data_IF_724114316661
#
_entry.id   IF_724114316661
#
_cell.length_a   1.000
_cell.length_b   1.000
_cell.length_c   1.000
_cell.angle_alpha   90.00
_cell.angle_beta   90.00
_cell.angle_gamma   90.00
#
_symmetry.space_group_name_H-M   'P 1'
#
loop_
_entity.id
_entity.type
_entity.pdbx_description
1 polymer ?
#
# COMPACT_ATOMS: atom_id res chain seq x y z
N UNK A 1 -16.04 8.81 11.02
CA UNK A 1 -15.41 7.20 10.59
C UNK A 1 -16.39 6.82 9.34
N UNK A 2 -15.23 6.34 8.26
CA UNK A 2 -15.84 5.68 7.26
C UNK A 2 -16.63 4.14 6.91
N UNK A 3 -17.78 3.64 7.16
CA UNK A 3 -17.85 2.49 7.52
C UNK A 3 -18.62 1.77 5.82
N UNK A 4 -19.22 2.59 4.68
CA UNK A 4 -18.95 2.33 3.72
C UNK A 4 -18.74 3.38 2.40
N UNK A 5 -18.61 2.81 1.41
CA UNK A 5 -18.48 3.67 0.46
C UNK A 5 -18.92 5.14 0.54
N UNK A 6 -20.27 5.16 0.65
CA UNK A 6 -21.08 6.25 0.58
C UNK A 6 -20.83 7.37 1.57
N UNK A 7 -20.09 7.31 2.27
CA UNK A 7 -19.97 7.63 3.81
C UNK A 7 -18.90 8.84 3.02
N UNK A 8 -18.05 8.48 1.90
CA UNK A 8 -16.67 9.19 1.45
C UNK A 8 -17.49 10.12 0.87
N UNK A 9 -18.87 10.36 0.21
CA UNK A 9 -19.41 11.17 -0.52
C UNK A 9 -20.22 12.52 0.07
N UNK A 10 -21.05 11.72 1.34
CA UNK A 10 -21.31 12.27 2.37
C UNK A 10 -20.35 12.93 3.26
N UNK A 11 -18.67 12.41 3.53
CA UNK A 11 -18.16 13.82 3.72
C UNK A 11 -17.20 14.17 2.99
N UNK A 12 -17.12 14.82 1.78
CA UNK A 12 -16.84 15.68 0.91
C UNK A 12 -18.12 16.36 1.20
N UNK A 13 -19.46 16.09 0.81
CA UNK A 13 -20.31 16.88 0.82
C UNK A 13 -20.29 18.14 2.07
N UNK A 14 -19.88 17.60 3.20
CA UNK A 14 -19.56 17.81 4.39
C UNK A 14 -19.01 18.76 4.87
N UNK A 15 -17.54 18.60 4.24
CA UNK A 15 -16.45 19.34 4.52
C UNK A 15 -15.50 19.14 5.76
N UNK A 16 -15.67 17.58 5.44
CA UNK A 16 -15.50 16.36 6.70
C UNK A 16 -14.39 15.70 5.80
N UNK A 17 -13.35 15.48 7.00
CA UNK A 17 -12.56 14.43 6.35
C UNK A 17 -12.84 12.73 6.95
N UNK A 18 -12.57 11.82 5.41
CA UNK A 18 -13.24 10.66 5.87
C UNK A 18 -12.01 9.71 6.28
N UNK A 19 -12.17 8.99 7.99
CA UNK A 19 -11.29 8.00 8.02
C UNK A 19 -11.32 6.90 7.97
N UNK A 20 -10.46 5.91 7.44
CA UNK A 20 -10.71 4.75 7.30
C UNK A 20 -9.68 3.61 8.19
N UNK A 21 -10.60 2.89 8.97
CA UNK A 21 -9.85 2.10 9.76
C UNK A 21 -9.22 0.79 9.09
N UNK A 22 -7.46 0.76 9.04
CA UNK A 22 -6.85 -0.04 8.90
C UNK A 22 -5.45 -0.66 9.56
N UNK A 23 -5.35 -1.81 9.32
CA UNK A 23 -4.38 -2.89 9.98
C UNK A 23 -3.10 -2.75 8.70
N UNK A 24 -2.19 -2.86 8.90
CA UNK A 24 -0.78 -2.93 8.34
C UNK A 24 -0.44 -4.80 8.54
N UNK A 25 -0.66 -5.45 8.79
CA UNK A 25 -1.06 -6.77 9.55
C UNK A 25 -1.88 -7.44 10.19
N UNK A 26 -2.35 -8.72 9.52
CA UNK A 26 -3.14 -9.40 9.42
C UNK A 26 -3.06 -10.43 10.28
N UNK A 27 -2.28 -10.05 11.68
CA UNK A 27 -1.56 -11.33 12.83
C UNK A 27 -2.29 -11.43 13.81
N UNK A 28 -3.59 -10.41 13.69
CA UNK A 28 -4.50 -10.34 14.90
C UNK A 28 -5.85 -11.27 14.00
N UNK A 29 -6.22 -11.93 13.46
CA UNK A 29 -6.62 -12.58 13.50
C UNK A 29 -6.26 -14.11 13.27
N UNK A 30 -6.70 -14.70 13.77
CA UNK A 30 -6.47 -16.05 14.33
C UNK A 30 -7.47 -17.57 14.25
N UNK A 31 -8.20 -17.23 13.90
CA UNK A 31 -9.16 -17.70 13.17
C UNK A 31 -10.29 -17.09 12.66
N UNK A 32 -11.13 -17.26 11.37
CA UNK A 32 -12.12 -16.56 10.47
C UNK A 32 -13.12 -15.61 11.21
N UNK A 33 -13.89 -16.12 11.87
CA UNK A 33 -14.35 -15.22 12.69
C UNK A 33 -13.65 -13.67 13.01
N UNK A 34 -12.49 -14.08 13.60
CA UNK A 34 -12.06 -12.80 14.18
C UNK A 34 -12.09 -11.67 13.23
N UNK A 35 -12.15 -11.82 11.67
CA UNK A 35 -12.55 -11.32 10.44
C UNK A 35 -13.89 -10.17 11.00
N UNK A 36 -14.54 -11.03 11.33
CA UNK A 36 -16.28 -10.06 11.42
C UNK A 36 -16.45 -9.70 13.04
N UNK A 37 -15.68 -9.93 13.42
CA UNK A 37 -15.26 -9.04 15.61
C UNK A 37 -14.50 -7.61 15.14
N UNK A 38 -13.62 -7.62 14.03
CA UNK A 38 -12.77 -6.76 14.11
C UNK A 38 -13.78 -5.67 13.04
N UNK A 39 -14.44 -6.13 11.95
CA UNK A 39 -15.09 -5.50 11.46
C UNK A 39 -16.17 -4.77 11.84
N UNK A 40 -17.06 -5.53 12.83
CA UNK A 40 -17.69 -4.89 13.94
C UNK A 40 -17.07 -3.97 14.88
N UNK A 41 -16.44 -3.78 15.08
CA UNK A 41 -15.15 -2.62 15.88
C UNK A 41 -14.82 -1.61 14.90
N UNK A 42 -15.58 -1.98 13.75
CA UNK A 42 -14.89 -0.43 12.76
C UNK A 42 -13.60 -0.86 11.90
N UNK A 43 -12.64 -1.65 11.52
CA UNK A 43 -11.79 -2.29 10.98
C UNK A 43 -12.67 -2.33 9.53
N UNK A 44 -12.24 -1.66 8.29
CA UNK A 44 -12.37 -1.43 6.71
C UNK A 44 -11.47 -2.07 6.27
N UNK A 45 -10.11 -2.23 6.15
CA UNK A 45 -8.98 -2.79 5.70
C UNK A 45 -7.86 -3.24 6.25
N UNK A 46 -7.88 -4.69 6.06
CA UNK A 46 -6.42 -5.33 6.72
C UNK A 46 -5.48 -5.53 5.19
N UNK A 47 -3.66 -5.19 5.56
CA UNK A 47 -2.66 -6.11 5.11
C UNK A 47 -2.32 -7.41 5.42
N UNK A 48 -2.86 -7.99 4.13
CA UNK A 48 -2.63 -9.86 4.30
C UNK A 48 -1.37 -9.84 5.41
N UNK A 49 0.03 -9.26 4.97
CA UNK A 49 1.31 -9.80 5.30
C UNK A 49 2.07 -8.48 5.82
N UNK A 50 3.08 -8.18 6.63
CA UNK A 50 4.18 -7.05 6.63
C UNK A 50 5.39 -7.49 6.66
N UNK A 51 6.26 -7.75 5.51
CA UNK A 51 7.08 -7.68 5.46
C UNK A 51 8.20 -9.50 5.68
N UNK A 52 7.41 -9.68 6.44
CA UNK A 52 7.88 -11.20 6.79
C UNK A 52 6.39 -12.30 6.55
N UNK A 53 6.65 -13.59 6.68
CA UNK A 53 5.69 -14.63 6.87
C UNK A 53 5.16 -14.49 7.66
N UNK A 54 3.47 -14.58 7.64
CA UNK A 54 2.82 -14.92 8.89
C UNK A 54 1.92 -15.97 8.73
N UNK A 55 1.01 -16.70 9.27
CA UNK A 55 0.15 -17.74 8.95
C UNK A 55 -0.61 -17.64 7.67
N UNK A 56 -0.76 -16.07 7.04
CA UNK A 56 -1.87 -16.32 5.89
C UNK A 56 -0.94 -16.47 4.40
N UNK A 57 0.25 -15.81 4.64
CA UNK A 57 1.42 -15.49 3.72
C UNK A 57 2.30 -15.12 3.69
N UNK A 58 2.86 -15.13 2.59
CA UNK A 58 4.93 -14.41 3.00
C UNK A 58 4.83 -12.95 2.56
N UNK A 59 5.28 -12.07 3.58
CA UNK A 59 5.88 -10.54 2.89
C UNK A 59 6.80 -10.72 1.78
N UNK A 60 7.10 -9.54 1.45
CA UNK A 60 7.85 -8.73 0.65
C UNK A 60 9.30 -9.21 0.42
N UNK A 61 9.86 -9.22 1.84
CA UNK A 61 11.09 -9.53 2.21
C UNK A 61 11.42 -10.90 3.08
N UNK A 62 10.43 -11.59 2.40
CA UNK A 62 10.85 -13.04 2.89
C UNK A 62 11.61 -14.00 1.94
N UNK A 63 12.52 -14.62 2.65
CA UNK A 63 13.46 -15.69 2.21
C UNK A 63 13.09 -16.22 0.67
N UNK A 64 11.80 -17.11 1.19
CA UNK A 64 11.04 -17.44 0.29
C UNK A 64 9.61 -17.13 0.02
N UNK A 65 8.93 -16.56 -1.03
CA UNK A 65 7.47 -16.61 -0.75
C UNK A 65 6.78 -17.52 -1.46
N UNK A 66 6.08 -18.41 -0.26
CA UNK A 66 5.15 -19.58 -0.66
C UNK A 66 4.06 -19.29 -1.17
N UNK A 67 3.58 -18.00 -0.94
CA UNK A 67 2.57 -17.78 -1.54
C UNK A 67 1.33 -17.51 -0.57
N UNK A 68 0.10 -17.62 -0.64
CA UNK A 68 -1.42 -17.61 0.49
C UNK A 68 -1.30 -19.22 0.61
N UNK A 69 -1.39 -19.09 1.75
CA UNK A 69 -1.68 -20.61 3.08
C UNK A 69 -2.98 -20.88 2.81
N UNK A 70 -3.67 -21.95 3.18
CA UNK A 70 -4.35 -22.73 3.41
C UNK A 70 -5.50 -21.58 4.70
N UNK A 71 -5.13 -21.57 5.61
CA UNK A 71 -5.65 -20.45 6.35
C UNK A 71 -5.47 -19.26 5.59
N UNK A 72 -4.95 -18.81 5.34
CA UNK A 72 -5.15 -17.70 4.44
C UNK A 72 -6.11 -17.70 3.48
N UNK A 73 -6.48 -18.67 2.70
CA UNK A 73 -7.90 -18.26 2.12
C UNK A 73 -8.68 -18.47 2.56
N UNK A 74 -8.73 -19.09 4.14
CA UNK A 74 -10.02 -18.68 4.56
C UNK A 74 -10.34 -17.58 4.97
N UNK A 75 -9.42 -16.73 5.58
CA UNK A 75 -8.94 -15.35 5.98
C UNK A 75 -9.31 -14.13 4.85
N UNK A 76 -9.13 -14.42 3.47
CA UNK A 76 -9.55 -13.52 2.50
C UNK A 76 -11.22 -13.91 2.26
N UNK A 77 -11.79 -15.14 2.34
CA UNK A 77 -12.96 -15.49 1.96
C UNK A 77 -14.20 -14.69 3.44
N UNK A 78 -13.34 -14.75 4.44
CA UNK A 78 -14.19 -14.16 5.77
C UNK A 78 -14.12 -12.73 5.25
N UNK A 79 -12.97 -12.29 4.78
CA UNK A 79 -12.88 -10.26 4.23
C UNK A 79 -13.86 -10.06 3.56
N UNK A 80 -13.75 -11.10 2.80
CA UNK A 80 -14.52 -11.19 1.25
C UNK A 80 -16.21 -10.77 1.36
N UNK A 81 -17.06 -11.87 2.71
CA UNK A 81 -17.87 -12.14 3.03
C UNK A 81 -18.37 -10.45 3.95
N UNK A 82 -17.62 -10.17 4.84
CA UNK A 82 -17.77 -8.78 5.57
C UNK A 82 -17.91 -7.47 4.37
N UNK A 83 -16.82 -7.64 3.55
CA UNK A 83 -16.69 -6.34 2.37
C UNK A 83 -15.66 -5.49 3.53
N UNK A 84 -14.53 -6.22 4.16
CA UNK A 84 -13.07 -5.69 4.54
C UNK A 84 -12.15 -5.58 3.23
N UNK A 85 -11.79 -4.49 2.62
CA UNK A 85 -10.63 -4.22 1.72
C UNK A 85 -9.07 -5.09 2.60
N UNK A 86 -9.02 -6.18 1.31
CA UNK A 86 -7.98 -6.49 1.61
C UNK A 86 -6.81 -5.77 0.45
N UNK A 87 -5.48 -5.61 1.27
CA UNK A 87 -4.37 -4.64 1.40
C UNK A 87 -3.50 -5.78 1.21
N UNK A 88 -2.68 -6.03 -0.06
CA UNK A 88 -1.31 -6.74 -0.43
C UNK A 88 0.29 -5.68 -0.41
N UNK A 89 0.03 -4.55 -0.23
CA UNK A 89 1.04 -3.84 -0.40
C UNK A 89 2.59 -4.39 0.17
N UNK A 90 2.59 -5.01 1.37
CA UNK A 90 3.71 -5.35 1.82
C UNK A 90 4.29 -7.41 1.65
N UNK A 91 2.80 -7.84 0.86
CA UNK A 91 2.76 -9.46 0.56
C UNK A 91 4.28 -8.68 -0.37
N UNK A 92 4.62 -10.69 -1.05
CA UNK A 92 5.70 -11.03 -1.80
C UNK A 92 4.57 -11.08 -2.79
N UNK A 93 5.68 -11.42 -4.43
CA UNK A 93 4.72 -11.38 -5.81
C UNK A 93 4.55 -12.80 -5.72
N UNK A 94 4.43 -13.77 -5.35
CA UNK A 94 2.91 -14.80 -5.47
C UNK A 94 2.09 -14.79 -4.20
N UNK A 95 2.22 -14.61 -3.06
CA UNK A 95 1.45 -14.34 -2.22
C UNK A 95 0.17 -12.78 -2.59
N UNK A 96 0.49 -11.99 -3.11
CA UNK A 96 0.29 -10.90 -3.94
C UNK A 96 -1.43 -11.45 -5.18
N UNK A 97 -0.14 -12.61 -5.99
CA UNK A 97 -0.87 -13.03 -7.38
C UNK A 97 -1.89 -13.80 -6.86
N UNK A 98 -1.43 -14.44 -5.62
CA UNK A 98 -2.69 -15.31 -4.95
C UNK A 98 -3.72 -14.87 -4.38
N UNK A 99 -3.74 -13.80 -3.93
CA UNK A 99 -4.41 -13.04 -3.14
C UNK A 99 -5.51 -12.29 -4.04
N UNK A 100 -5.18 -11.65 -4.64
CA UNK A 100 -5.61 -11.44 -6.39
C UNK A 100 -6.47 -12.18 -6.90
N UNK A 101 -5.97 -13.32 -6.95
CA UNK A 101 -7.06 -14.55 -7.35
C UNK A 101 -7.75 -15.09 -6.82
N UNK A 102 -7.65 -15.38 -5.46
CA UNK A 102 -8.74 -16.07 -4.63
C UNK A 102 -9.73 -14.76 -3.80
N UNK A 103 -9.46 -13.88 -4.20
CA UNK A 103 -10.27 -12.67 -3.60
C UNK A 103 -11.72 -12.49 -4.71
N UNK A 104 -13.16 -12.70 -4.24
CA UNK A 104 -14.22 -12.67 -5.47
C UNK A 104 -14.49 -10.95 -5.34
N UNK A 105 -13.53 -10.28 -4.60
CA UNK A 105 -13.96 -8.92 -5.01
C UNK A 105 -12.37 -8.36 -5.03
N UNK A 106 -12.54 -6.76 -5.48
CA UNK A 106 -11.33 -5.64 -5.63
C UNK A 106 -10.46 -5.93 -4.78
N UNK A 107 -9.35 -5.93 -4.49
CA UNK A 107 -8.75 -5.56 -3.86
C UNK A 107 -7.23 -4.70 -3.98
N UNK A 108 -6.65 -3.95 -2.73
CA UNK A 108 -5.78 -3.26 -3.56
C UNK A 108 -4.37 -3.48 -2.98
N UNK A 109 -3.31 -2.46 -3.87
CA UNK A 109 -2.28 -1.99 -3.34
C UNK A 109 -2.06 -0.70 -2.49
N UNK A 110 -2.57 -0.48 -1.32
CA UNK A 110 -2.90 0.91 -0.51
C UNK A 110 -1.38 1.61 -0.83
N UNK A 111 -0.24 1.49 -1.16
CA UNK A 111 0.82 2.02 -1.47
C UNK A 111 2.34 1.22 -0.96
N UNK A 112 2.69 1.13 -2.86
CA UNK A 112 3.59 0.59 -3.49
C UNK A 112 3.55 1.49 -4.62
N UNK A 113 4.97 0.98 -5.04
CA UNK A 113 5.88 1.75 -6.34
C UNK A 113 5.93 0.40 -7.68
N UNK A 114 6.25 0.93 -8.42
CA UNK A 114 6.49 -0.05 -9.93
C UNK A 114 7.21 -0.65 -9.91
N UNK A 115 8.41 -2.13 -9.70
CA UNK A 115 9.38 -2.45 -10.13
C UNK A 115 9.53 -2.14 -11.32
N UNK A 116 9.29 -2.24 -12.28
CA UNK A 116 9.61 -1.52 -13.49
C UNK A 116 10.29 -0.66 -13.88
N UNK A 117 10.07 0.51 -12.48
CA UNK A 117 11.30 1.45 -12.26
C UNK A 117 12.27 1.51 -11.47
N UNK A 118 12.28 1.04 -10.51
CA UNK A 118 12.78 0.49 -9.36
C UNK A 118 12.96 -0.89 -8.73
N UNK A 119 13.99 -1.65 -9.17
CA UNK A 119 13.86 -2.91 -8.73
C UNK A 119 14.40 -3.13 -6.94
N UNK A 120 13.48 -3.23 -6.32
CA UNK A 120 13.26 -3.42 -5.05
C UNK A 120 12.09 -4.38 -4.51
N UNK A 121 12.28 -5.35 -3.56
CA UNK A 121 11.26 -6.34 -3.04
C UNK A 121 10.08 -5.95 -2.21
N UNK A 122 9.86 -4.44 -2.22
CA UNK A 122 8.69 -3.97 -1.81
C UNK A 122 7.62 -3.66 -2.93
N UNK A 123 8.30 -3.41 -4.31
CA UNK A 123 7.61 -2.72 -4.95
C UNK A 123 6.79 -3.82 -6.18
N UNK A 124 5.64 -3.80 -6.64
CA UNK A 124 5.28 -4.44 -7.42
C UNK A 124 5.60 -4.80 -8.98
N UNK A 125 5.10 -6.00 -9.75
CA UNK A 125 5.51 -6.15 -10.69
C UNK A 125 4.48 -5.76 -12.20
N UNK A 126 4.55 -5.78 -12.90
CA UNK A 126 3.41 -5.20 -13.87
C UNK A 126 2.69 -6.16 -14.36
N UNK A 127 2.76 -7.69 -13.54
CA UNK A 127 2.09 -8.83 -13.72
C UNK A 127 0.94 -8.36 -12.76
N UNK A 128 1.37 -7.92 -11.90
CA UNK A 128 0.37 -7.69 -10.61
C UNK A 128 -0.40 -6.94 -10.80
N UNK A 129 -0.03 -5.78 -11.08
CA UNK A 129 -0.44 -4.28 -11.55
C UNK A 129 -1.84 -4.70 -12.24
N UNK A 130 -1.18 -5.60 -13.80
CA UNK A 130 -2.07 -5.79 -15.17
C UNK A 130 -3.64 -6.89 -14.24
N UNK A 131 -3.20 -7.77 -13.62
CA UNK A 131 -3.93 -8.49 -12.76
C UNK A 131 -5.06 -7.79 -11.66
N UNK A 132 -4.31 -7.17 -10.95
CA UNK A 132 -5.31 -6.13 -9.85
C UNK A 132 -5.83 -5.07 -10.74
N UNK A 133 -5.99 -4.55 -11.80
CA UNK A 133 -6.75 -3.88 -12.41
C UNK A 133 -7.32 -4.56 -13.23
N UNK A 134 -7.10 -5.49 -13.98
CA UNK A 134 -8.48 -6.17 -14.72
C UNK A 134 -9.39 -7.13 -13.85
N UNK A 135 -9.30 -7.27 -12.00
CA UNK A 135 -10.24 -7.08 -10.92
C UNK A 135 -10.86 -5.85 -10.74
N UNK A 136 -10.75 -4.69 -11.02
CA UNK A 136 -10.79 -3.72 -10.39
C UNK A 136 -10.28 -2.80 -9.18
N UNK A 137 -9.08 -3.75 -9.08
CA UNK A 137 -8.31 -3.04 -7.63
C UNK A 137 -7.67 -1.72 -8.38
N UNK A 138 -7.35 -1.26 -7.15
CA UNK A 138 -6.76 0.03 -7.81
C UNK A 138 -5.67 -0.09 -6.67
N UNK A 139 -3.86 0.59 -7.03
CA UNK A 139 -2.69 0.80 -6.89
C UNK A 139 -2.42 2.17 -6.43
N UNK A 140 -2.04 2.28 -5.20
CA UNK A 140 -1.74 3.84 -4.67
C UNK A 140 -0.31 4.09 -5.17
N UNK A 141 0.30 5.24 -5.12
CA UNK A 141 2.27 5.57 -5.63
C UNK A 141 1.95 6.00 -4.15
N UNK A 142 3.09 5.17 -2.96
CA UNK A 142 3.71 5.64 -2.28
C UNK A 142 4.77 7.20 -2.56
N UNK A 143 5.07 7.51 -1.34
CA UNK A 143 6.38 8.83 -1.20
C UNK A 143 7.38 8.23 -0.74
N UNK A 144 7.51 7.40 0.42
CA UNK A 144 8.89 6.73 0.48
C UNK A 144 9.95 6.73 -0.68
N UNK A 145 11.37 7.28 -0.32
CA UNK A 145 12.39 7.88 -0.88
C UNK A 145 12.92 6.42 -1.79
N UNK A 146 13.13 5.36 -0.95
CA UNK A 146 13.81 4.06 -1.47
C UNK A 146 13.07 3.69 -2.53
N UNK A 147 11.05 3.41 -2.46
CA UNK A 147 10.62 2.98 -3.09
C UNK A 147 10.21 3.53 -4.54
N UNK A 148 10.41 4.87 -4.19
CA UNK A 148 10.44 5.85 -5.09
C UNK A 148 11.74 5.90 -6.66
N UNK A 149 13.16 6.11 -6.08
CA UNK A 149 14.16 5.47 -6.73
C UNK A 149 15.23 4.89 -5.79
N UNK A 150 16.10 4.18 -6.74
CA UNK A 150 17.19 3.30 -5.89
C UNK A 150 18.37 4.58 -5.37
N UNK A 151 18.84 5.81 -6.08
CA UNK A 151 19.60 6.92 -6.16
C UNK A 151 19.26 7.81 -6.60
N UNK A 152 20.03 8.89 -5.81
CA UNK A 152 20.01 10.33 -6.12
C UNK A 152 19.81 10.76 -7.31
N UNK A 153 19.63 11.99 -7.39
CA UNK A 153 18.09 12.89 -7.01
C UNK A 153 16.79 11.78 -7.20
N UNK A 154 15.97 11.89 -5.84
CA UNK A 154 15.06 11.82 -5.71
C UNK A 154 14.25 12.52 -5.46
N UNK A 155 12.91 12.71 -6.09
CA UNK A 155 12.27 14.41 -6.21
C UNK A 155 10.69 13.61 -6.83
N UNK A 156 9.54 14.56 -6.08
CA UNK A 156 8.35 14.31 -6.69
C UNK A 156 8.28 13.31 -7.91
N UNK A 157 8.89 14.45 -8.90
CA UNK A 157 8.64 14.00 -10.65
C UNK A 157 8.97 12.75 -10.38
N UNK A 158 9.71 11.81 -10.02
CA UNK A 158 10.06 10.48 -10.10
C UNK A 158 8.41 9.83 -9.46
N UNK A 159 8.25 10.22 -8.49
CA UNK A 159 6.84 9.49 -7.92
C UNK A 159 5.79 10.04 -8.79
N UNK A 160 5.58 10.78 -9.91
CA UNK A 160 4.64 10.88 -11.31
C UNK A 160 5.49 9.85 -12.11
N UNK A 161 6.32 9.72 -12.19
CA UNK A 161 6.64 8.70 -13.29
C UNK A 161 6.31 7.24 -12.71
N UNK A 162 6.28 7.14 -12.22
CA UNK A 162 5.37 5.72 -11.23
C UNK A 162 3.93 5.72 -11.65
N UNK A 163 3.04 7.08 -11.31
CA UNK A 163 1.81 7.26 -11.38
C UNK A 163 1.47 7.20 -13.36
N UNK A 164 2.26 7.89 -14.40
CA UNK A 164 2.64 7.76 -15.27
C UNK A 164 2.40 6.34 -15.91
N UNK A 165 3.66 5.19 -15.43
CA UNK A 165 3.52 4.10 -15.46
C UNK A 165 2.52 3.22 -15.39
N UNK A 166 1.86 3.33 -14.13
CA UNK A 166 0.70 2.57 -13.97
C UNK A 166 -0.47 3.01 -14.79
N UNK A 167 -0.34 4.47 -15.48
CA UNK A 167 -1.45 4.95 -16.28
C UNK A 167 -1.41 4.31 -17.70
N UNK A 168 -0.04 4.18 -17.87
CA UNK A 168 -0.03 3.46 -19.08
C UNK A 168 -0.33 2.08 -19.53
N UNK A 169 -0.15 1.75 -18.60
CA UNK A 169 -0.01 -0.08 -18.13
C UNK A 169 -1.95 -0.74 -17.97
N UNK A 170 -2.43 0.09 -17.18
CA UNK A 170 -4.00 -0.39 -17.08
C UNK A 170 -5.01 0.84 -16.77
N UNK A 171 -4.27 2.15 -17.00
CA UNK A 171 -5.45 3.13 -16.96
C UNK A 171 -5.33 3.96 -15.69
N UNK A 172 -5.97 5.38 -15.77
CA UNK A 172 -5.88 6.23 -14.59
C UNK A 172 -7.25 5.51 -13.52
N UNK A 173 -7.70 5.11 -13.56
CA UNK A 173 -8.79 4.36 -12.93
C UNK A 173 -8.18 3.41 -12.04
N UNK A 174 -7.11 2.99 -12.08
CA UNK A 174 -6.57 1.67 -11.40
C UNK A 174 -5.02 2.40 -10.75
N UNK A 175 -5.28 3.43 -11.12
CA UNK A 175 -4.15 4.40 -9.78
C UNK A 175 -4.52 5.34 -9.06
N UNK A 176 -3.97 5.40 -7.35
CA UNK A 176 -3.85 6.79 -6.91
C UNK A 176 -2.84 7.17 -5.78
N UNK A 177 -3.30 7.78 -4.84
CA UNK A 177 -2.20 8.19 -4.06
C UNK A 177 -2.50 7.46 -2.58
N UNK A 178 -1.15 6.95 -2.29
CA UNK A 178 -0.90 6.05 -1.36
C UNK A 178 0.47 6.80 -0.32
N UNK A 179 0.09 7.61 -0.42
CA UNK A 179 1.67 8.62 0.40
C UNK A 179 2.30 7.52 1.39
N UNK A 180 1.77 6.22 2.68
CA UNK A 180 3.00 5.95 3.41
C UNK A 180 3.71 7.25 4.09
N UNK A 181 2.93 8.51 4.40
CA UNK A 181 3.97 9.60 4.85
C UNK A 181 3.04 9.69 6.70
N UNK A 182 4.29 9.27 7.20
CA UNK A 182 4.10 9.74 9.16
C UNK A 182 3.75 11.43 8.77
N UNK A 183 2.56 11.32 9.97
CA UNK A 183 1.68 13.19 10.49
C UNK A 183 2.73 14.18 10.03
N UNK A 184 4.07 14.12 10.21
CA UNK A 184 5.33 15.50 10.40
C UNK A 184 6.28 15.31 9.49
N UNK A 185 6.49 14.26 8.75
CA UNK A 185 7.61 13.29 8.04
C UNK A 185 7.91 12.54 8.68
N UNK A 186 8.80 11.72 7.85
CA UNK A 186 10.04 10.78 8.85
C UNK A 186 11.34 11.76 8.82
N UNK A 187 11.28 12.25 7.64
CA UNK A 187 12.92 13.14 8.21
C UNK A 187 13.09 14.22 9.23
N UNK A 188 12.02 14.81 9.40
CA UNK A 188 11.78 15.47 10.78
C UNK A 188 11.56 14.70 12.07
N UNK A 189 11.50 13.67 12.22
CA UNK A 189 11.49 12.33 13.49
C UNK A 189 13.30 12.79 14.07
N UNK A 190 13.08 12.75 15.36
CA UNK A 190 14.02 12.91 16.31
C UNK A 190 14.85 11.56 15.85
N UNK A 191 16.50 11.64 16.29
CA UNK A 191 17.70 10.67 15.28
C UNK A 191 17.78 9.30 16.26
N UNK A 192 17.42 9.40 17.53
CA UNK A 192 17.10 8.28 18.25
C UNK A 192 15.80 7.44 18.05
N UNK A 193 14.90 8.03 17.62
CA UNK A 193 13.59 7.42 17.19
C UNK A 193 13.60 7.00 15.32
N UNK A 194 14.28 7.47 15.03
CA UNK A 194 14.48 7.11 13.58
C UNK A 194 15.68 5.85 13.66
N UNK A 195 16.83 5.78 14.36
CA UNK A 195 17.65 4.88 14.31
C UNK A 195 17.14 3.69 14.95
N UNK A 196 15.79 3.67 15.44
CA UNK A 196 15.22 2.50 16.39
C UNK A 196 14.38 2.34 15.04
N UNK A 197 13.30 3.03 14.33
CA UNK A 197 13.11 2.67 13.42
C UNK A 197 13.49 1.75 12.22
N UNK A 198 14.78 2.42 11.80
CA UNK A 198 15.54 1.79 10.11
C UNK A 198 15.75 -0.13 11.31
N UNK A 199 16.41 0.26 12.26
CA UNK A 199 16.70 -1.04 12.86
C UNK A 199 15.80 -2.06 12.77
N UNK A 200 14.65 -1.94 12.83
CA UNK A 200 13.54 -3.15 12.41
C UNK A 200 13.94 -3.52 11.15
N UNK A 201 13.96 -3.02 10.20
CA UNK A 201 14.10 -3.85 8.73
C UNK A 201 15.43 -4.33 8.34
N UNK A 202 14.96 -5.32 7.89
CA UNK A 202 15.94 -5.80 7.20
C UNK A 202 17.48 -4.80 6.04
N UNK A 203 18.24 -5.58 5.58
CA UNK A 203 19.05 -4.29 4.73
C UNK A 203 18.64 -4.34 3.50
N UNK A 204 17.64 -5.64 3.10
CA UNK A 204 17.23 -5.28 1.86
C UNK A 204 15.91 -4.69 1.73
N UNK A 205 15.71 -3.95 2.60
CA UNK A 205 15.02 -2.50 2.35
C UNK A 205 15.55 -1.25 2.04
N UNK A 206 17.31 -1.37 1.89
CA UNK A 206 17.66 -0.22 1.33
C UNK A 206 17.41 0.90 1.07
N UNK A 207 17.18 1.88 3.21
CA UNK A 207 16.83 2.70 3.51
C UNK A 207 18.71 3.75 3.15
N UNK A 208 18.13 5.08 2.88
CA UNK A 208 19.27 6.29 2.90
C UNK A 208 19.36 6.81 3.62
N UNK A 209 19.81 7.91 3.75
CA UNK A 209 20.08 9.18 4.77
C UNK A 209 18.77 9.91 4.95
N UNK A 210 17.96 10.02 3.54
CA UNK A 210 16.61 10.78 3.73
C UNK A 210 15.59 9.58 3.75
N UNK A 211 14.16 9.84 4.53
CA UNK A 211 13.41 8.51 3.90
C UNK A 211 12.26 9.14 2.92
N UNK A 212 12.39 10.49 3.30
CA UNK A 212 10.87 11.35 2.14
C UNK A 212 11.56 11.72 1.40
N UNK A 213 10.58 11.88 0.13
CA UNK A 213 11.00 12.16 -1.42
C UNK A 213 11.11 13.70 -1.66
N UNK A 214 12.36 14.41 -1.52
CA UNK A 214 12.48 15.68 -2.31
C UNK A 214 11.05 16.47 -2.92
N UNK A 215 10.12 17.12 -2.65
CA UNK A 215 9.00 17.59 -2.53
C UNK A 215 7.78 17.33 -1.91
N UNK A 216 8.06 15.73 -1.71
CA UNK A 216 6.74 15.15 -0.89
C UNK A 216 7.76 14.62 0.36
N UNK A 217 7.74 15.69 1.34
CA UNK A 217 8.42 15.24 2.50
C UNK A 217 7.15 15.55 3.82
N UNK A 218 6.17 16.28 3.81
CA UNK A 218 4.88 16.09 4.64
C UNK A 218 3.73 15.48 3.93
N UNK A 219 2.82 15.01 4.94
CA UNK A 219 1.85 15.37 4.36
C UNK A 219 0.58 16.24 3.46
N UNK A 220 1.16 17.29 4.16
CA UNK A 220 0.83 19.05 3.32
C UNK A 220 1.25 18.82 2.04
N UNK A 221 2.22 18.34 1.35
CA UNK A 221 2.53 18.22 0.34
C UNK A 221 2.21 17.71 -0.97
N UNK A 222 0.71 17.35 -0.42
CA UNK A 222 -0.28 17.15 -1.54
C UNK A 222 -0.64 17.99 -2.31
N UNK A 223 -0.63 18.88 -2.29
CA UNK A 223 -0.88 20.25 -3.03
C UNK A 223 0.11 20.44 -4.03
N UNK A 224 1.67 19.81 -3.84
CA UNK A 224 3.14 20.15 -4.40
C UNK A 224 2.67 18.97 -5.99
N UNK A 225 2.51 17.59 -5.19
CA UNK A 225 2.18 16.59 -5.94
C UNK A 225 1.17 17.03 -6.91
N UNK A 226 -0.23 17.00 -6.58
CA UNK A 226 -1.30 17.68 -7.77
C UNK A 226 -0.73 18.68 -8.68
N UNK A 227 0.11 19.77 -8.29
CA UNK A 227 0.60 20.76 -9.30
C UNK A 227 1.90 20.10 -10.30
N UNK A 228 2.71 19.24 -9.35
CA UNK A 228 3.49 17.99 -10.34
C UNK A 228 2.15 17.06 -11.23
N UNK A 229 1.27 16.82 -11.45
CA UNK A 229 0.45 15.96 -12.09
C UNK A 229 -0.28 17.29 -13.11
N UNK A 230 -0.44 18.07 -12.65
CA UNK A 230 -1.18 19.15 -13.90
C UNK A 230 -0.26 19.65 -14.71
N UNK A 231 0.79 19.73 -14.11
CA UNK A 231 2.65 19.81 -15.18
C UNK A 231 2.44 18.60 -16.66
N UNK A 232 2.17 17.44 -16.08
CA UNK A 232 2.30 16.42 -16.59
C UNK A 232 1.23 15.91 -17.75
N UNK A 233 -0.26 17.01 -17.40
CA UNK A 233 -1.34 16.75 -18.81
C UNK A 233 -2.33 16.10 -17.49
N UNK A 234 -2.68 15.34 -16.39
CA UNK A 234 -3.25 15.28 -15.28
C UNK A 234 -4.54 15.79 -15.27
#
# INVERSE_FOLDING_TARGET
LVGKASDLDRAKAQGKIGIIMGLQNSEHFRKPEDVKLFHQLGQRCSQLTYNTQNLIGSGGTERVDGGITDFGVTIIQAMNEVGMLIDVSHSGDRTTLDAIELSSRPIAITHSNCRALNDHPRLKTDEAIRKLAAKGGVMGITGVRNFVRGQEPTTIEHMVDHIDHVVKLVGIDHVGIGSDSDLNGYDDMPADQRKELLAMYKPSYAFRGKLDTDGFDHPRKIFDLTEALIRRGY
#
